data_IF_422901887704
#
_entry.id   IF_422901887704
#
_cell.length_a   1.000
_cell.length_b   1.000
_cell.length_c   1.000
_cell.angle_alpha   90.00
_cell.angle_beta   90.00
_cell.angle_gamma   90.00
#
_symmetry.space_group_name_H-M   'P 1'
#
loop_
_entity.id
_entity.type
_entity.pdbx_description
1 polymer ?
#
# COMPACT_ATOMS: atom_id res chain seq x y z
N UNK A 1 0.54 -8.75 -5.48
CA UNK A 1 0.10 -10.22 -4.81
C UNK A 1 0.67 -10.88 -4.23
N UNK A 2 2.09 -10.82 -5.03
CA UNK A 2 4.02 -11.10 -4.76
C UNK A 2 4.17 -10.63 -3.41
N UNK A 3 3.90 -9.41 -3.15
CA UNK A 3 4.50 -8.32 -1.83
C UNK A 3 3.47 -9.24 -0.67
N UNK A 4 2.37 -9.35 -0.82
CA UNK A 4 1.54 -10.38 0.54
C UNK A 4 1.93 -11.54 0.50
N UNK A 5 2.16 -12.29 -0.61
CA UNK A 5 2.93 -13.81 -0.46
C UNK A 5 4.41 -13.93 0.14
N UNK A 6 4.96 -12.83 0.11
CA UNK A 6 6.68 -12.43 0.10
C UNK A 6 6.32 -12.61 2.19
N UNK A 7 5.49 -11.32 2.58
CA UNK A 7 5.16 -10.91 4.03
C UNK A 7 4.70 -12.12 4.72
N UNK A 8 3.39 -13.10 3.91
CA UNK A 8 2.72 -14.32 4.77
C UNK A 8 4.33 -15.57 4.87
N UNK A 9 4.90 -15.43 3.39
CA UNK A 9 5.95 -16.77 3.79
C UNK A 9 7.66 -16.25 4.55
N UNK A 10 7.63 -15.81 4.59
CA UNK A 10 8.73 -14.85 5.47
C UNK A 10 7.98 -15.14 7.46
N UNK A 11 6.96 -14.66 7.58
CA UNK A 11 6.22 -14.92 9.00
C UNK A 11 5.85 -16.35 8.98
N UNK A 12 5.34 -16.88 8.11
CA UNK A 12 5.61 -18.08 8.48
C UNK A 12 6.34 -19.21 8.67
N UNK A 13 7.88 -18.97 8.04
CA UNK A 13 8.65 -19.65 8.50
C UNK A 13 9.73 -19.03 9.84
N UNK A 14 9.23 -17.61 10.20
CA UNK A 14 10.08 -17.80 11.37
C UNK A 14 9.09 -17.91 12.86
N UNK A 15 7.99 -17.61 12.73
CA UNK A 15 7.04 -18.65 13.75
C UNK A 15 7.36 -20.15 13.94
N UNK A 16 7.94 -20.86 13.52
CA UNK A 16 8.85 -21.88 13.49
C UNK A 16 9.95 -22.22 14.41
N UNK A 17 10.70 -20.90 14.43
CA UNK A 17 11.50 -20.67 15.00
C UNK A 17 11.99 -19.23 16.15
N UNK A 18 11.07 -18.62 16.52
CA UNK A 18 10.82 -17.46 16.88
C UNK A 18 9.27 -17.27 17.53
N UNK A 19 9.02 -16.26 18.63
CA UNK A 19 8.21 -15.86 18.54
C UNK A 19 7.24 -15.04 17.94
N UNK A 20 6.38 -14.88 18.00
CA UNK A 20 5.09 -14.02 16.92
C UNK A 20 5.63 -13.05 17.12
N UNK A 21 5.78 -12.43 18.20
CA UNK A 21 6.02 -10.73 18.20
C UNK A 21 7.33 -10.47 17.28
N UNK A 22 8.74 -11.31 17.80
CA UNK A 22 9.28 -11.14 17.30
C UNK A 22 9.53 -11.31 15.78
N UNK A 23 8.97 -12.22 15.19
CA UNK A 23 8.80 -13.03 13.86
C UNK A 23 7.81 -11.70 13.37
N UNK A 24 6.87 -10.89 13.53
CA UNK A 24 6.20 -9.82 13.05
C UNK A 24 6.88 -8.69 12.76
N UNK A 25 7.85 -8.13 13.73
CA UNK A 25 8.92 -6.82 13.38
C UNK A 25 9.90 -7.16 12.37
N UNK A 26 10.37 -8.38 12.59
CA UNK A 26 11.20 -9.03 11.94
C UNK A 26 10.78 -9.14 10.21
N UNK A 27 9.18 -9.71 9.29
CA UNK A 27 8.92 -9.80 8.59
C UNK A 27 8.12 -8.39 7.83
N UNK A 28 7.85 -7.37 8.62
CA UNK A 28 7.93 -5.92 8.57
C UNK A 28 9.28 -5.50 8.41
N UNK A 29 10.63 -5.37 8.73
CA UNK A 29 11.50 -4.77 8.45
C UNK A 29 12.08 -5.48 6.92
N UNK A 30 11.67 -6.72 6.87
CA UNK A 30 12.06 -7.53 5.42
C UNK A 30 11.10 -6.80 4.45
N UNK A 31 10.05 -6.92 4.72
CA UNK A 31 9.06 -5.82 3.41
C UNK A 31 9.30 -4.60 2.87
N UNK A 32 9.37 -3.81 4.14
CA UNK A 32 9.65 -2.63 4.48
C UNK A 32 11.23 -2.11 3.36
N UNK A 33 12.05 -3.07 3.63
CA UNK A 33 13.53 -3.01 3.03
C UNK A 33 13.41 -3.42 1.81
N UNK A 34 12.35 -4.48 1.20
CA UNK A 34 11.83 -4.18 -0.23
C UNK A 34 11.30 -3.33 -0.81
N UNK A 35 10.48 -2.31 -0.17
CA UNK A 35 9.67 -1.42 -0.58
C UNK A 35 10.91 -0.23 -0.81
N UNK A 36 11.90 -0.15 -0.19
CA UNK A 36 13.01 0.40 0.15
C UNK A 36 13.89 -0.24 -1.47
N UNK A 37 14.20 -0.99 -1.56
CA UNK A 37 15.09 -1.54 -3.19
C UNK A 37 14.05 -1.07 -4.22
N UNK A 38 12.92 -1.02 -4.22
CA UNK A 38 11.82 -0.44 -5.08
C UNK A 38 12.51 0.42 -5.51
N UNK A 39 12.53 2.05 -4.84
CA UNK A 39 12.26 3.22 -4.48
C UNK A 39 14.08 3.33 -4.55
N UNK A 40 14.80 2.46 -4.77
CA UNK A 40 16.11 3.04 -5.57
C UNK A 40 16.64 2.95 -7.50
N UNK A 41 15.40 2.60 -7.81
CA UNK A 41 15.39 2.88 -9.26
C UNK A 41 15.65 4.51 -9.37
N UNK A 42 16.15 5.08 -10.08
CA UNK A 42 16.09 6.75 -10.37
C UNK A 42 14.95 7.16 -10.95
N UNK A 43 14.49 6.21 -11.60
CA UNK A 43 13.01 6.37 -12.61
C UNK A 43 11.59 6.76 -11.72
N UNK A 44 11.72 5.90 -10.80
CA UNK A 44 11.21 5.67 -10.35
C UNK A 44 10.64 7.02 -8.89
N UNK A 45 11.65 7.21 -8.50
CA UNK A 45 12.16 8.19 -8.09
C UNK A 45 11.71 9.21 -8.38
N UNK A 46 12.10 10.13 -9.63
CA UNK A 46 11.73 11.03 -10.28
C UNK A 46 10.19 10.88 -10.57
N UNK A 47 9.60 10.19 -10.89
CA UNK A 47 8.18 10.32 -11.16
C UNK A 47 7.49 10.17 -9.40
N UNK A 48 7.75 9.86 -8.38
CA UNK A 48 7.05 10.20 -6.89
C UNK A 48 7.81 11.17 -6.28
N UNK A 49 8.82 11.99 -6.84
CA UNK A 49 8.93 13.15 -6.60
C UNK A 49 8.52 14.43 -7.11
N UNK A 50 7.77 13.70 -8.35
CA UNK A 50 6.85 15.21 -9.14
C UNK A 50 5.21 15.15 -9.23
N UNK A 51 4.70 15.93 -8.10
CA UNK A 51 3.19 16.20 -8.41
C UNK A 51 2.32 15.61 -9.72
N UNK A 52 2.80 16.08 -10.60
CA UNK A 52 2.22 16.08 -12.07
C UNK A 52 2.14 14.41 -12.43
N UNK A 53 3.55 14.19 -12.68
CA UNK A 53 3.82 12.83 -12.53
C UNK A 53 3.27 11.44 -12.39
N UNK A 54 2.52 11.95 -10.14
CA UNK A 54 2.16 10.89 -9.71
C UNK A 54 0.82 11.05 -10.49
N UNK A 55 -0.10 12.39 -10.28
CA UNK A 55 -1.10 11.84 -10.38
C UNK A 55 -1.63 11.83 -11.98
N UNK A 56 -0.69 11.38 -12.90
CA UNK A 56 -0.80 11.19 -14.32
C UNK A 56 -0.82 9.06 -14.05
N UNK A 57 0.50 8.95 -13.74
CA UNK A 57 0.94 7.59 -13.61
C UNK A 57 -0.06 7.07 -12.46
N UNK A 58 -0.41 7.96 -11.50
CA UNK A 58 -2.25 6.98 -10.18
C UNK A 58 -3.15 6.92 -11.30
N UNK A 59 -3.44 7.72 -12.21
CA UNK A 59 -5.05 7.40 -13.06
C UNK A 59 -4.34 6.37 -13.80
N UNK A 60 -3.08 6.58 -14.61
CA UNK A 60 -2.84 4.78 -15.40
C UNK A 60 -2.84 3.64 -14.70
N UNK A 61 -2.48 3.76 -13.62
CA UNK A 61 -2.22 2.37 -12.55
C UNK A 61 -3.73 2.32 -12.72
N UNK A 62 -4.69 2.65 -11.75
CA UNK A 62 -6.00 2.67 -11.51
C UNK A 62 -6.91 2.33 -12.24
N UNK A 63 -6.80 2.83 -13.75
CA UNK A 63 -7.70 2.22 -14.94
C UNK A 63 -7.00 1.33 -15.49
N UNK A 64 -5.72 0.74 -15.67
CA UNK A 64 -5.45 -0.36 -15.98
C UNK A 64 -5.56 -1.65 -15.46
N UNK A 65 -5.37 -1.14 -13.85
CA UNK A 65 -6.04 -2.32 -12.39
C UNK A 65 -7.45 -2.60 -12.77
N UNK A 66 -8.50 -1.22 -12.92
CA UNK A 66 -10.23 -1.95 -13.34
C UNK A 66 -10.17 -2.65 -14.49
N UNK A 67 -9.56 -2.31 -15.85
CA UNK A 67 -9.52 -2.83 -16.48
C UNK A 67 -9.31 -4.31 -16.53
N UNK A 68 -8.83 -4.80 -15.79
CA UNK A 68 -8.16 -6.32 -15.55
C UNK A 68 -9.44 -7.13 -14.80
N UNK A 69 -10.64 -7.52 -15.38
CA UNK A 69 -11.59 -8.31 -14.60
C UNK A 69 -11.36 -9.88 -13.93
N UNK A 70 -11.11 -8.88 -12.80
CA UNK A 70 -10.06 -10.45 -11.70
C UNK A 70 -10.67 -10.22 -10.89
N UNK A 71 -11.38 -10.96 -10.21
CA UNK A 71 -12.48 -11.38 -9.29
C UNK A 71 -11.22 -11.80 -7.65
N UNK A 72 -10.03 -11.77 -8.21
CA UNK A 72 -9.06 -12.16 -7.00
C UNK A 72 -7.97 -10.52 -7.20
N UNK A 73 -8.42 -9.76 -8.01
CA UNK A 73 -7.25 -8.66 -8.20
C UNK A 73 -8.22 -7.24 -7.09
N UNK A 74 -6.88 -6.11 -7.60
CA UNK A 74 -7.58 -4.68 -6.95
C UNK A 74 -8.80 -4.51 -7.57
N UNK A 75 -9.23 -3.45 -6.70
CA UNK A 75 -10.36 -2.82 -7.23
C UNK A 75 -10.30 -1.45 -7.14
N UNK A 76 -10.23 -0.33 -7.41
CA UNK A 76 -9.89 0.75 -7.03
C UNK A 76 -11.57 1.61 -7.68
N UNK A 77 -11.34 2.94 -6.58
CA UNK A 77 -12.54 3.99 -7.23
C UNK A 77 -11.63 5.21 -7.38
N UNK A 78 -11.26 6.03 -8.02
CA UNK A 78 -11.25 7.17 -7.80
C UNK A 78 -11.87 8.05 -7.89
N UNK A 79 -11.89 8.99 -6.46
CA UNK A 79 -12.69 10.21 -6.04
C UNK A 79 -12.74 11.70 -6.94
N UNK A 80 -13.44 12.00 -7.21
CA UNK A 80 -13.61 13.71 -7.66
C UNK A 80 -12.40 14.27 -7.47
N UNK A 81 -11.77 15.04 -7.93
CA UNK A 81 -10.70 16.30 -7.79
C UNK A 81 -11.13 16.90 -6.42
N UNK A 82 -10.58 17.39 -5.61
CA UNK A 82 -10.70 18.47 -4.90
C UNK A 82 -9.16 19.31 -4.55
N UNK A 83 -9.61 20.53 -4.52
CA UNK A 83 -8.21 21.25 -4.82
C UNK A 83 -7.31 21.07 -3.74
N UNK A 84 -7.53 20.55 -2.47
CA UNK A 84 -6.86 20.45 -1.21
C UNK A 84 -6.21 18.94 -1.56
N UNK A 85 -6.32 17.89 -2.45
CA UNK A 85 -5.66 16.67 -2.63
C UNK A 85 -4.84 16.91 -4.02
N UNK A 86 -3.91 16.15 -3.56
CA UNK A 86 -2.64 15.58 -5.14
C UNK A 86 -4.02 14.60 -5.37
N UNK A 87 -4.54 13.19 -5.27
CA UNK A 87 -5.56 12.87 -6.03
C UNK A 87 -6.22 11.80 -4.56
N UNK A 88 -7.18 11.44 -4.63
CA UNK A 88 -7.47 10.69 -2.89
C UNK A 88 -8.75 9.71 -4.29
N UNK A 89 -8.89 7.81 -3.87
CA UNK A 89 -9.22 6.71 -4.27
C UNK A 89 -9.34 5.77 -3.11
N UNK A 90 -10.25 4.82 -3.73
CA UNK A 90 -10.70 4.44 -2.18
C UNK A 90 -10.16 2.86 -3.01
N UNK A 91 -9.65 1.84 -2.42
CA UNK A 91 -9.90 0.53 -2.94
C UNK A 91 -10.82 -0.38 -2.26
N UNK A 92 -11.34 -0.82 -3.08
CA UNK A 92 -12.86 -1.66 -2.89
C UNK A 92 -12.76 -3.35 -2.28
N UNK A 93 -11.20 -3.31 -3.36
CA UNK A 93 -10.84 -5.07 -3.53
C UNK A 93 -9.37 -4.94 -3.23
N UNK A 94 -8.61 -5.82 -2.39
CA UNK A 94 -7.49 -6.30 -2.30
C UNK A 94 -7.22 -6.99 -2.14
N UNK A 95 -5.93 -7.80 -2.93
CA UNK A 95 -5.54 -9.34 -2.55
C UNK A 95 -5.09 -9.36 -1.74
N UNK A 96 -3.93 -8.71 -1.14
CA UNK A 96 -3.22 -8.95 -0.26
C UNK A 96 -4.27 -9.26 1.11
N UNK A 97 -5.48 -8.58 1.29
CA UNK A 97 -5.95 -8.44 2.46
C UNK A 97 -6.93 -9.99 2.37
N UNK A 98 -7.28 -10.41 0.89
CA UNK A 98 -7.91 -11.51 1.37
C UNK A 98 -7.05 -12.44 1.03
N UNK A 99 -5.72 -13.03 0.69
CA UNK A 99 -4.43 -13.74 1.38
C UNK A 99 -4.31 -13.63 2.18
N UNK A 100 -4.41 -12.68 3.27
CA UNK A 100 -4.27 -12.60 4.84
C UNK A 100 -5.54 -13.14 5.42
N UNK A 101 -6.91 -13.03 4.83
CA UNK A 101 -8.04 -13.53 5.55
C UNK A 101 -8.10 -14.95 5.47
N UNK A 102 -7.88 -15.72 4.29
CA UNK A 102 -7.47 -17.20 3.34
C UNK A 102 -6.67 -17.74 4.21
N UNK A 103 -5.32 -17.04 5.14
CA UNK A 103 -4.30 -17.57 6.15
C UNK A 103 -5.00 -17.42 7.23
N UNK A 104 -5.44 -16.85 7.59
CA UNK A 104 -5.99 -16.46 9.37
C UNK A 104 -4.77 -15.76 9.91
N UNK A 105 -4.31 -14.63 8.95
CA UNK A 105 -2.95 -14.07 9.38
C UNK A 105 -3.78 -12.43 8.84
N UNK A 106 -5.01 -11.71 9.24
CA UNK A 106 -5.49 -10.89 8.98
C UNK A 106 -4.81 -9.70 10.17
N UNK A 107 -3.96 -10.40 11.36
CA UNK A 107 -3.34 -9.08 12.13
C UNK A 107 -1.94 -9.05 11.07
N UNK A 108 -1.61 -9.47 10.62
CA UNK A 108 -0.25 -8.80 9.69
C UNK A 108 -0.58 -7.93 9.25
N UNK A 109 -1.96 -7.35 8.92
CA UNK A 109 -2.54 -6.54 8.07
C UNK A 109 -1.79 -4.75 8.43
N UNK A 110 -1.98 -5.13 9.52
CA UNK A 110 -1.27 -3.64 10.31
C UNK A 110 0.05 -3.27 10.13
N UNK A 111 0.94 -4.02 9.43
CA UNK A 111 2.24 -3.84 9.31
C UNK A 111 2.28 -4.20 7.51
N UNK A 112 1.62 -4.61 7.39
CA UNK A 112 2.16 -4.88 5.88
C UNK A 112 0.98 -3.40 4.78
N UNK A 113 0.22 -3.30 5.60
CA UNK A 113 -0.23 -1.71 4.87
C UNK A 113 0.14 -0.40 5.50
N UNK A 114 0.92 -0.45 6.55
CA UNK A 114 1.74 0.52 6.92
C UNK A 114 2.92 1.02 5.73
N UNK A 115 2.92 0.09 4.91
CA UNK A 115 3.97 -0.21 3.87
C UNK A 115 4.09 1.63 3.12
N UNK A 116 2.36 1.88 2.78
CA UNK A 116 1.96 3.37 1.91
C UNK A 116 2.19 4.48 3.01
N UNK A 117 2.45 4.19 3.99
CA UNK A 117 2.51 5.63 4.90
C UNK A 117 4.48 5.39 5.32
N UNK A 118 5.31 4.48 4.95
CA UNK A 118 6.55 4.47 4.95
C UNK A 118 7.38 5.25 3.55
N UNK A 119 6.35 4.95 2.29
CA UNK A 119 6.86 4.99 1.33
C UNK A 119 6.26 6.80 0.76
N UNK A 120 5.72 7.21 1.70
CA UNK A 120 5.77 8.89 1.66
C UNK A 120 7.12 9.24 1.77
N UNK A 121 8.19 9.08 2.32
CA UNK A 121 9.98 9.57 2.64
C UNK A 121 10.11 9.98 0.89
N UNK A 122 9.78 9.03 0.28
CA UNK A 122 10.00 9.22 -1.29
C UNK A 122 9.07 9.94 -1.96
N UNK A 123 7.74 11.01 -1.24
CA UNK A 123 6.96 11.83 -2.23
C UNK A 123 7.51 13.15 -2.06
N UNK A 124 6.76 14.09 -2.23
CA UNK A 124 6.86 15.35 -2.66
C UNK A 124 6.47 15.86 -0.94
N UNK A 125 7.69 16.57 -0.06
CA UNK A 125 7.72 17.07 1.08
C UNK A 125 6.36 17.97 1.77
N UNK A 126 5.54 18.51 0.66
CA UNK A 126 4.23 19.16 0.78
C UNK A 126 3.12 18.20 1.10
N UNK A 127 3.58 16.63 0.82
CA UNK A 127 2.25 15.84 0.68
C UNK A 127 2.38 15.00 1.83
N UNK A 128 1.09 15.12 1.85
CA UNK A 128 0.83 13.88 3.58
C UNK A 128 0.09 12.92 3.08
N UNK A 129 -0.17 11.57 3.21
CA UNK A 129 -1.35 10.40 3.50
C UNK A 129 -1.78 10.15 4.88
N UNK A 130 -3.59 10.44 4.28
CA UNK A 130 -4.26 10.49 5.20
C UNK A 130 -4.86 9.20 5.09
N UNK A 131 -5.12 8.55 6.24
CA UNK A 131 -5.71 7.13 5.81
C UNK A 131 -6.34 6.00 7.35
N UNK A 132 -8.08 7.01 6.97
CA UNK A 132 -8.93 6.60 8.17
C UNK A 132 -9.68 5.34 7.78
N UNK A 133 -9.99 4.26 7.20
CA UNK A 133 -10.42 3.60 6.55
C UNK A 133 -9.29 2.30 6.40
N UNK A 134 -9.38 1.40 6.40
CA UNK A 134 -8.40 0.00 6.23
C UNK A 134 -9.36 -1.02 6.17
N UNK A 135 -9.30 -1.77 5.11
CA UNK A 135 -9.91 -3.33 4.98
C UNK A 135 -9.50 -4.29 5.82
N UNK A 136 -7.88 -3.95 6.40
CA UNK A 136 -7.21 -5.07 6.96
C UNK A 136 -7.72 -5.25 8.67
N UNK A 137 -8.22 -3.97 9.00
CA UNK A 137 -8.83 -3.61 10.30
C UNK A 137 -10.47 -3.93 10.43
N UNK A 138 -10.98 -4.03 8.95
CA UNK A 138 -12.41 -4.44 8.94
C UNK A 138 -13.33 -3.52 8.60
N UNK A 139 -12.68 -2.20 8.23
CA UNK A 139 -13.56 -1.39 7.11
C UNK A 139 -14.15 -1.97 5.90
N UNK A 140 -14.66 -1.90 5.09
CA UNK A 140 -15.52 -1.61 4.05
C UNK A 140 -14.46 -1.69 2.69
N UNK A 141 -13.28 -0.24 3.04
CA UNK A 141 -12.92 0.09 2.09
C UNK A 141 -11.37 0.31 2.73
N UNK A 142 -10.26 0.39 1.75
CA UNK A 142 -8.67 1.34 2.11
C UNK A 142 -8.83 2.65 1.67
N UNK A 143 -9.37 3.73 2.15
CA UNK A 143 -9.32 5.32 1.70
C UNK A 143 -7.55 5.64 2.27
N UNK A 144 -7.58 5.89 0.58
CA UNK A 144 -6.17 6.83 -0.20
C UNK A 144 -6.55 8.47 -0.15
N UNK A 145 -6.07 9.38 0.66
CA UNK A 145 -6.27 10.74 0.78
C UNK A 145 -4.76 11.47 0.45
N UNK A 146 -3.87 11.93 -0.89
CA UNK A 146 -3.01 12.30 -0.34
C UNK A 146 -3.10 13.54 -0.17
N UNK A 147 -2.69 14.46 0.76
CA UNK A 147 -3.38 15.95 0.79
C UNK A 147 -2.11 16.81 1.12
N UNK A 148 -2.03 17.87 0.13
CA UNK A 148 -1.35 18.80 -0.20
C UNK A 148 -1.30 19.92 1.16
N UNK A 149 -0.23 19.96 1.58
CA UNK A 149 -0.41 20.81 3.03
C UNK A 149 0.65 22.09 2.32
N UNK A 150 0.22 23.07 2.50
CA UNK A 150 1.00 24.50 2.72
C UNK A 150 1.57 24.64 3.07
N UNK A 151 2.88 25.06 3.06
CA UNK A 151 3.71 25.64 3.71
C UNK A 151 3.73 26.74 3.64
#
# INVERSE_FOLDING_TARGET
MEQGIFGISIYKALIKRMKHEESFIFTQKCFLHNMDIMFKSPILRCFSKSKTLLRISRKIIIKDVNSKDNSLGFKYQLKSKKKEYLYEFDVLQCPIVQLLKKYGLLFLGKYLCEADCYVMKYMPKDVVLIRDKVLSKGDEICEFKYKIIKK
#
